data_IF_504201708914
#
_entry.id   IF_504201708914
#
_cell.length_a   1.000
_cell.length_b   1.000
_cell.length_c   1.000
_cell.angle_alpha   90.00
_cell.angle_beta   90.00
_cell.angle_gamma   90.00
#
_symmetry.space_group_name_H-M   'P 1'
#
loop_
_entity.id
_entity.type
_entity.pdbx_description
1 polymer ?
#
# COMPACT_ATOMS: atom_id res chain seq x y z
N UNK A 1 -5.12 15.02 5.36
CA UNK A 1 -3.62 14.56 4.60
C UNK A 1 -3.19 12.98 5.27
N UNK A 2 -2.65 12.36 4.04
CA UNK A 2 -2.64 11.19 4.12
C UNK A 2 -0.84 11.09 4.54
N UNK A 3 -0.18 10.21 5.51
CA UNK A 3 1.25 10.31 5.54
C UNK A 3 1.53 8.73 6.00
N UNK A 4 2.66 8.55 5.74
CA UNK A 4 3.03 7.12 6.37
C UNK A 4 4.21 7.03 7.18
N UNK A 5 4.03 6.43 8.53
CA UNK A 5 5.25 6.65 9.69
C UNK A 5 5.91 4.85 9.42
N UNK A 6 6.71 4.52 9.20
CA UNK A 6 7.23 2.94 9.69
C UNK A 6 7.20 2.35 10.69
N UNK A 7 6.43 1.00 10.36
CA UNK A 7 6.38 -0.12 11.32
C UNK A 7 7.23 0.00 12.64
N UNK A 8 7.62 0.18 13.45
CA UNK A 8 8.71 0.14 14.40
C UNK A 8 7.94 -0.57 16.25
N UNK A 9 8.62 -0.48 16.87
CA UNK A 9 8.56 -1.06 18.52
C UNK A 9 7.85 -0.37 18.90
N UNK A 10 7.25 0.83 18.66
CA UNK A 10 5.96 1.64 19.64
C UNK A 10 5.03 1.41 18.70
N UNK A 11 4.81 1.59 17.42
CA UNK A 11 3.64 1.79 16.90
C UNK A 11 3.02 0.03 16.71
N UNK A 12 3.80 -1.44 16.73
CA UNK A 12 3.90 -2.40 16.04
C UNK A 12 2.43 -2.89 16.78
N UNK A 13 2.14 -2.54 17.74
CA UNK A 13 0.66 -3.04 18.54
C UNK A 13 -0.54 -2.21 18.10
N UNK A 14 -0.29 -0.94 17.55
CA UNK A 14 -1.25 -0.57 17.37
C UNK A 14 -1.94 -1.23 16.16
N UNK A 15 -0.32 -1.43 14.82
CA UNK A 15 -0.95 -2.23 13.86
C UNK A 15 -1.78 -3.40 14.02
N UNK A 16 -1.02 -4.41 14.88
CA UNK A 16 -1.44 -5.65 15.43
C UNK A 16 -2.96 -6.29 15.65
N UNK A 17 -3.34 -4.54 16.59
CA UNK A 17 -4.57 -4.19 17.17
C UNK A 17 -5.57 -4.19 15.73
N UNK A 18 -4.99 -3.49 14.70
CA UNK A 18 -6.30 -3.20 13.84
C UNK A 18 -5.95 -4.43 12.98
N UNK A 19 -4.79 -5.15 12.40
CA UNK A 19 -5.24 -5.94 11.57
C UNK A 19 -4.17 -7.23 12.24
N UNK A 20 -4.61 -8.41 12.41
CA UNK A 20 -4.42 -9.28 13.54
C UNK A 20 -3.54 -10.46 12.41
N UNK A 21 -4.10 -10.35 11.03
CA UNK A 21 -3.31 -10.74 10.27
C UNK A 21 -1.71 -10.39 9.60
N UNK A 22 -1.38 -9.40 9.70
CA UNK A 22 -0.22 -8.19 9.55
C UNK A 22 1.39 -8.59 10.74
N UNK A 23 1.86 -9.05 10.08
CA UNK A 23 3.60 -9.67 11.08
C UNK A 23 4.55 -8.82 10.16
N UNK A 24 5.32 -8.45 11.00
CA UNK A 24 6.67 -7.71 10.80
C UNK A 24 7.17 -8.71 9.68
N UNK A 25 7.22 -8.23 8.71
CA UNK A 25 8.66 -9.01 7.71
C UNK A 25 9.80 -8.08 6.97
N UNK A 26 10.96 -8.56 7.41
CA UNK A 26 12.20 -7.49 7.27
C UNK A 26 12.45 -7.39 5.84
N UNK A 27 12.19 -8.26 4.75
CA UNK A 27 12.07 -8.26 3.75
C UNK A 27 11.22 -7.10 3.26
N UNK A 28 10.12 -6.80 3.59
CA UNK A 28 9.79 -5.60 3.31
C UNK A 28 9.80 -4.23 3.76
N UNK A 29 9.16 -2.91 3.17
CA UNK A 29 9.30 -1.83 3.64
C UNK A 29 7.87 -1.66 4.19
N UNK A 30 7.65 -1.56 5.37
CA UNK A 30 6.12 -1.62 6.26
C UNK A 30 5.71 0.11 6.94
N UNK A 31 4.86 0.44 6.59
CA UNK A 31 4.02 2.08 6.80
C UNK A 31 3.07 1.78 7.04
N UNK A 32 2.75 2.20 8.72
CA UNK A 32 1.26 2.66 9.23
C UNK A 32 0.96 3.40 8.40
N UNK A 33 -0.18 4.13 7.81
CA UNK A 33 -0.89 4.75 7.08
C UNK A 33 -2.21 5.58 8.13
N UNK A 34 -1.25 6.93 8.28
CA UNK A 34 -1.69 7.96 9.22
C UNK A 34 -2.96 9.02 8.32
N UNK A 35 -3.94 8.89 8.63
CA UNK A 35 -4.99 10.49 7.97
C UNK A 35 -4.44 11.13 9.48
N UNK A 36 -3.87 12.87 9.04
CA UNK A 36 -3.85 13.29 10.28
C UNK A 36 -2.78 12.81 11.38
N UNK A 37 -3.44 12.82 12.22
CA UNK A 37 -3.27 11.90 13.63
C UNK A 37 -3.62 10.62 13.36
N UNK A 38 -4.53 10.06 12.88
CA UNK A 38 -5.31 8.48 13.12
C UNK A 38 -4.53 7.85 12.29
N UNK A 39 -4.02 6.16 12.75
CA UNK A 39 -3.79 5.13 12.34
C UNK A 39 -4.66 4.76 11.41
N UNK A 40 -4.91 4.83 10.23
CA UNK A 40 -6.13 3.88 9.05
C UNK A 40 -6.11 2.80 8.86
N UNK A 41 -4.79 2.56 8.70
CA UNK A 41 -4.07 0.89 7.71
C UNK A 41 -2.50 1.06 7.84
N UNK A 42 -2.46 0.20 6.45
CA UNK A 42 -0.98 -0.51 6.56
C UNK A 42 -0.47 -0.38 4.93
N UNK A 43 0.48 -0.18 4.81
CA UNK A 43 1.36 -0.19 3.52
C UNK A 43 2.45 -1.03 3.60
N UNK A 44 2.41 -2.00 2.78
CA UNK A 44 3.62 -3.07 2.84
C UNK A 44 4.37 -3.61 1.03
N UNK A 45 5.16 -2.95 0.71
CA UNK A 45 6.09 -2.73 -0.16
C UNK A 45 7.48 -3.22 -0.32
N UNK A 46 8.15 -4.06 -1.49
CA UNK A 46 9.38 -4.42 -1.48
C UNK A 46 9.93 -3.30 -2.93
N UNK A 47 11.56 -3.43 -2.87
CA UNK A 47 12.22 -2.81 -4.12
C UNK A 47 12.80 -3.84 -4.40
N UNK A 48 12.71 -4.30 -5.90
CA UNK A 48 13.69 -4.95 -6.52
C UNK A 48 13.97 -3.99 -8.03
N UNK A 49 15.55 -3.79 -7.91
CA UNK A 49 15.55 -3.18 -9.01
C UNK A 49 15.17 -1.63 -9.09
N UNK A 50 14.56 -1.33 -10.01
CA UNK A 50 13.76 0.31 -10.49
C UNK A 50 12.14 -0.22 -10.39
N UNK A 51 11.46 -1.29 -9.75
CA UNK A 51 10.03 -1.63 -9.32
C UNK A 51 10.05 -1.71 -7.71
N UNK A 52 8.60 -0.92 -7.92
CA UNK A 52 8.62 -1.52 -6.27
C UNK A 52 7.32 -2.63 -6.21
N UNK A 53 7.37 -3.20 -5.76
CA UNK A 53 6.68 -4.42 -5.48
C UNK A 53 5.51 -4.04 -4.41
N UNK A 54 4.20 -3.72 -4.65
CA UNK A 54 2.98 -3.66 -3.52
C UNK A 54 2.69 -5.11 -3.17
N UNK A 55 2.99 -5.31 -2.29
CA UNK A 55 2.54 -6.84 -1.27
C UNK A 55 0.72 -6.61 -0.79
N UNK A 56 0.85 -5.41 0.09
CA UNK A 56 -0.34 -4.67 0.82
C UNK A 56 -0.52 -3.68 1.03
N UNK A 57 -1.63 -2.97 1.26
CA UNK A 57 -2.40 -1.64 0.99
C UNK A 57 -3.57 -2.36 1.85
N UNK A 58 -4.14 -1.53 2.56
CA UNK A 58 -5.20 -2.34 3.58
C UNK A 58 -5.34 -1.44 4.72
N UNK A 59 -6.87 -0.62 4.15
CA UNK A 59 -7.48 0.48 5.28
C UNK A 59 -8.61 -0.54 5.94
N UNK A 60 -8.39 -0.35 7.22
CA UNK A 60 -9.10 -1.03 8.37
C UNK A 60 -10.84 -0.50 8.01
N UNK A 61 -11.48 -1.25 8.52
CA UNK A 61 -13.03 -1.19 7.64
C UNK A 61 -13.64 -0.12 8.36
N UNK A 62 -13.48 0.28 9.46
CA UNK A 62 -13.97 1.50 10.33
C UNK A 62 -13.69 3.29 9.54
N UNK A 63 -12.98 2.64 8.55
CA UNK A 63 -12.37 3.78 7.88
C UNK A 63 -12.28 4.00 5.86
N UNK A 64 -13.30 2.87 6.08
CA UNK A 64 -13.80 2.38 4.47
C UNK A 64 -14.76 3.37 4.03
N UNK A 65 -14.90 3.82 2.76
CA UNK A 65 -15.74 3.88 2.11
C UNK A 65 -15.70 5.91 1.86
N UNK A 66 -14.64 6.17 2.84
CA UNK A 66 -13.95 7.59 2.84
C UNK A 66 -12.64 8.12 1.76
N UNK A 67 -12.43 7.54 0.89
CA UNK A 67 -11.65 7.40 -0.25
C UNK A 67 -10.06 7.24 0.40
N UNK A 68 -9.43 6.87 1.88
CA UNK A 68 -8.66 7.26 1.98
C UNK A 68 -8.01 5.70 1.18
N UNK A 69 -8.47 4.77 1.09
CA UNK A 69 -7.78 3.74 -0.30
C UNK A 69 -7.09 4.69 -1.28
N UNK A 70 -7.93 4.98 -1.93
CA UNK A 70 -7.08 6.07 -3.29
C UNK A 70 -6.19 6.95 -2.97
N UNK A 71 -6.72 7.68 -1.82
CA UNK A 71 -5.47 8.79 -1.66
C UNK A 71 -4.10 7.67 -1.23
N UNK A 72 -4.22 7.50 -0.02
CA UNK A 72 -2.94 6.31 0.35
C UNK A 72 -2.42 5.85 -1.05
N UNK A 73 -2.95 5.10 -2.04
CA UNK A 73 -2.19 4.43 -3.06
C UNK A 73 -1.62 5.61 -4.06
N UNK A 74 -2.23 7.28 -4.12
CA UNK A 74 -1.94 7.95 -4.96
C UNK A 74 -0.60 8.84 -4.09
N UNK A 75 -0.53 8.99 -2.92
CA UNK A 75 0.66 9.27 -1.38
C UNK A 75 2.05 8.18 -1.94
N UNK A 76 1.43 6.98 -2.08
CA UNK A 76 2.53 6.08 -2.16
C UNK A 76 3.39 6.34 -3.65
N UNK A 77 1.98 6.23 -5.06
CA UNK A 77 3.10 6.24 -5.97
C UNK A 77 3.80 7.84 -6.17
N UNK A 78 3.50 8.64 -5.30
CA UNK A 78 4.27 9.95 -5.73
C UNK A 78 5.52 9.75 -4.85
N UNK A 79 5.50 8.82 -3.83
CA UNK A 79 6.83 8.57 -2.89
C UNK A 79 7.88 8.06 -3.87
N UNK A 80 7.24 6.76 -4.74
CA UNK A 80 8.17 5.92 -5.57
C UNK A 80 8.30 6.52 -6.66
N UNK A 81 7.90 7.96 -6.76
CA UNK A 81 8.57 8.63 -8.14
C UNK A 81 9.72 9.36 -7.49
N UNK A 82 9.43 9.96 -6.47
CA UNK A 82 10.45 11.03 -5.70
C UNK A 82 11.68 10.23 -5.45
N UNK A 83 11.89 8.77 -5.33
CA UNK A 83 12.67 7.67 -5.44
C UNK A 83 13.09 7.16 -6.09
N UNK A 84 12.23 7.71 -7.44
CA UNK A 84 13.39 7.03 -9.21
C UNK A 84 13.04 5.85 -9.25
N UNK A 85 11.39 5.42 -8.73
CA UNK A 85 10.91 4.27 -9.25
C UNK A 85 10.80 3.96 -10.46
N UNK A 86 10.87 2.96 -11.04
CA UNK A 86 9.97 3.58 -12.77
C UNK A 86 8.56 2.70 -12.88
N UNK A 87 8.47 1.71 -12.32
CA UNK A 87 7.18 1.14 -12.31
C UNK A 87 6.66 0.79 -10.82
N UNK A 88 5.49 -0.16 -10.75
CA UNK A 88 5.01 -0.30 -9.75
C UNK A 88 4.15 -1.51 -9.84
N UNK A 89 4.41 -2.56 -9.43
CA UNK A 89 3.80 -4.03 -9.34
C UNK A 89 2.85 -4.36 -8.85
N UNK A 90 2.25 -4.69 -8.52
CA UNK A 90 1.22 -5.33 -7.79
C UNK A 90 0.36 -7.31 -7.80
N UNK A 91 0.56 -7.58 -7.25
CA UNK A 91 0.11 -9.32 -7.57
C UNK A 91 -1.79 -9.15 -7.53
N UNK A 92 -2.55 -9.79 -8.51
CA UNK A 92 -3.76 -9.67 -8.49
C UNK A 92 -4.25 -10.54 -7.41
N UNK A 93 -3.78 -11.33 -6.98
CA UNK A 93 -4.35 -12.21 -5.60
C UNK A 93 -4.30 -11.64 -4.16
N UNK A 94 -4.12 -10.14 -4.18
CA UNK A 94 -3.97 -9.61 -2.92
C UNK A 94 -5.16 -8.84 -2.78
N UNK A 95 -6.02 -8.52 -3.75
CA UNK A 95 -6.94 -7.45 -4.06
C UNK A 95 -8.14 -7.75 -4.23
N UNK A 96 -9.33 -7.17 -3.39
CA UNK A 96 -10.50 -7.50 -3.37
C UNK A 96 -11.35 -7.28 -4.91
N UNK A 97 -12.48 -7.55 -4.89
CA UNK A 97 -12.90 -6.72 -6.32
C UNK A 97 -13.00 -5.19 -6.49
N UNK A 98 -13.21 -4.91 -5.45
CA UNK A 98 -13.16 -3.60 -5.47
C UNK A 98 -11.96 -3.06 -6.03
N UNK A 99 -10.83 -3.25 -4.90
CA UNK A 99 -9.40 -2.84 -5.67
C UNK A 99 -8.53 -2.86 -6.28
N UNK A 100 -9.81 -4.00 -7.60
CA UNK A 100 -9.06 -4.75 -8.60
C UNK A 100 -9.60 -3.85 -9.70
N UNK A 101 -11.03 -3.01 -9.35
CA UNK A 101 -11.66 -2.34 -10.50
C UNK A 101 -11.01 -0.66 -10.40
N UNK A 102 -10.22 -0.76 -8.60
CA UNK A 102 -9.88 0.76 -9.00
C UNK A 102 -8.17 0.42 -9.77
N UNK A 103 -7.20 -0.29 -9.37
CA UNK A 103 -6.24 -0.78 -9.93
C UNK A 103 -6.06 -0.85 -11.76
N UNK A 104 -7.69 -1.75 -12.65
CA UNK A 104 -7.70 -1.53 -13.88
C UNK A 104 -7.74 0.03 -14.01
N UNK A 105 -8.24 0.92 -13.19
CA UNK A 105 -8.93 2.17 -13.85
C UNK A 105 -7.79 3.20 -13.40
N UNK A 106 -6.85 2.89 -12.73
CA UNK A 106 -5.42 3.58 -12.37
C UNK A 106 -4.46 3.41 -13.20
N UNK A 107 -4.63 3.22 -14.15
CA UNK A 107 -3.33 2.58 -15.68
C UNK A 107 -2.45 1.92 -15.24
N UNK A 108 -2.98 0.89 -14.15
CA UNK A 108 -2.35 -0.73 -14.46
C UNK A 108 -2.43 -1.65 -15.18
N UNK A 109 -1.83 -2.28 -16.13
CA UNK A 109 -1.76 -2.97 -17.08
C UNK A 109 -1.75 -4.90 -16.78
N UNK A 110 -2.37 -5.52 -16.70
CA UNK A 110 -1.92 -7.13 -16.44
C UNK A 110 -0.80 -7.50 -17.38
N UNK A 111 0.00 -7.95 -16.58
CA UNK A 111 0.92 -8.74 -17.75
C UNK A 111 1.42 -10.01 -17.11
N UNK A 112 1.15 -11.31 -17.17
CA UNK A 112 1.26 -12.50 -17.07
C UNK A 112 0.47 -12.57 -15.67
N UNK A 113 -0.67 -12.05 -14.96
CA UNK A 113 -1.05 -12.15 -13.53
C UNK A 113 -0.77 -11.42 -12.64
N UNK A 114 0.10 -10.60 -13.22
CA UNK A 114 0.72 -9.32 -12.58
C UNK A 114 0.48 -7.46 -12.88
N UNK A 115 -0.59 -6.90 -12.22
CA UNK A 115 -0.09 -5.60 -12.26
C UNK A 115 0.63 -4.90 -12.54
N UNK A 116 0.76 -4.01 -13.39
CA UNK A 116 1.84 -3.24 -13.82
C UNK A 116 1.68 -1.78 -14.41
N UNK A 117 2.07 -1.04 -14.10
CA UNK A 117 1.96 0.59 -14.18
C UNK A 117 3.26 1.60 -14.16
N UNK A 118 3.61 1.62 -15.07
CA UNK A 118 5.04 2.90 -15.44
C UNK A 118 4.52 4.24 -14.64
N UNK A 119 5.37 4.76 -14.02
CA UNK A 119 5.10 6.08 -13.64
C UNK A 119 6.56 7.03 -13.64
#
# INVERSE_FOLDING_TARGET
MITFEKVNTENKSAVKEMFHSHSLDEKKVQYCVKADDTYIGVIDYSVQEESAILSQLIIHFDYQGYGYGTNTYFTFEEMMKQRNMKEIKVLQEMFTEQAKSFIEGSGFIEENGIYVKKI
#
